data_IF_012887371957
#
_entry.id   IF_012887371957
#
_cell.length_a   1.000
_cell.length_b   1.000
_cell.length_c   1.000
_cell.angle_alpha   90.00
_cell.angle_beta   90.00
_cell.angle_gamma   90.00
#
_symmetry.space_group_name_H-M   'P 1'
#
loop_
_entity.id
_entity.type
_entity.pdbx_description
1 polymer ?
#
# COMPACT_ATOMS: atom_id res chain seq x y z
N UNK A 1 21.61 18.52 -10.91
CA UNK A 1 21.95 17.09 -10.88
C UNK A 1 22.22 16.58 -9.71
N UNK A 2 21.16 15.24 -9.80
CA UNK A 2 21.11 14.45 -8.94
C UNK A 2 20.00 12.89 -9.38
N UNK A 3 20.92 11.90 -10.08
CA UNK A 3 19.57 11.18 -10.47
C UNK A 3 19.82 10.30 -9.41
N UNK A 4 18.32 9.97 -8.85
CA UNK A 4 18.16 8.80 -7.93
C UNK A 4 18.36 7.65 -9.20
N UNK A 5 19.16 6.30 -8.57
CA UNK A 5 19.70 5.56 -9.22
C UNK A 5 18.44 4.74 -8.99
N UNK A 6 17.71 4.22 -9.67
CA UNK A 6 16.73 3.02 -8.93
C UNK A 6 17.18 2.05 -8.30
N UNK A 7 17.92 1.40 -7.24
CA UNK A 7 18.39 0.59 -6.01
C UNK A 7 17.23 -0.56 -7.30
N UNK A 8 17.25 -1.73 -7.67
CA UNK A 8 16.61 -2.96 -8.22
C UNK A 8 16.17 -2.95 -6.77
N UNK A 9 14.51 -3.21 -6.69
CA UNK A 9 13.76 -3.52 -5.64
C UNK A 9 13.44 -4.89 -5.29
N UNK A 10 14.00 -5.27 -3.62
CA UNK A 10 14.84 -6.12 -3.01
C UNK A 10 13.35 -6.90 -3.33
N UNK A 11 13.63 -8.00 -3.54
CA UNK A 11 12.38 -9.21 -3.56
C UNK A 11 11.37 -8.59 -2.33
N UNK A 12 10.13 -8.06 -2.51
CA UNK A 12 8.79 -7.98 -1.17
C UNK A 12 8.04 -9.42 -1.37
N UNK A 13 7.57 -9.77 0.11
CA UNK A 13 7.21 -11.28 0.32
C UNK A 13 5.31 -11.01 -0.06
N UNK A 14 5.15 -12.00 -0.93
CA UNK A 14 3.89 -12.17 -1.40
C UNK A 14 2.63 -11.84 -0.60
N UNK A 15 2.76 -11.86 0.80
CA UNK A 15 1.91 -12.25 1.81
C UNK A 15 1.88 -10.32 2.32
N UNK A 16 2.99 -9.82 2.53
CA UNK A 16 2.42 -8.69 3.37
C UNK A 16 3.22 -7.56 2.43
N UNK A 17 4.27 -7.87 1.39
CA UNK A 17 5.17 -7.01 0.86
C UNK A 17 5.94 -6.09 1.16
N UNK A 18 6.27 -6.75 2.95
CA UNK A 18 7.30 -5.94 3.08
C UNK A 18 8.72 -6.69 2.47
N UNK A 19 9.99 -5.84 2.37
CA UNK A 19 11.38 -6.48 2.04
C UNK A 19 11.34 -7.55 2.70
N UNK A 20 12.16 -8.61 1.88
CA UNK A 20 12.47 -9.69 2.25
C UNK A 20 14.18 -9.69 2.27
N UNK A 21 15.04 -9.57 3.14
CA UNK A 21 16.29 -9.89 3.43
C UNK A 21 16.83 -11.02 2.18
N UNK A 22 17.73 -10.23 1.37
CA UNK A 22 18.26 -11.09 0.38
C UNK A 22 19.15 -12.47 1.07
N UNK A 23 19.03 -13.37 0.74
CA UNK A 23 19.76 -14.64 1.66
C UNK A 23 20.42 -15.17 0.00
N UNK A 24 22.20 -14.38 0.10
CA UNK A 24 22.80 -14.29 -0.85
C UNK A 24 22.26 -15.30 -1.88
N UNK A 25 23.54 -16.10 -2.60
CA UNK A 25 23.01 -17.05 -3.65
C UNK A 25 21.79 -18.38 -3.58
N UNK A 26 20.74 -18.25 -4.52
CA UNK A 26 19.66 -18.89 -4.46
C UNK A 26 18.61 -18.48 -5.16
N UNK A 27 17.12 -19.15 -5.10
CA UNK A 27 16.24 -18.53 -5.75
C UNK A 27 15.79 -17.34 -4.12
N UNK A 28 15.02 -16.37 -4.52
CA UNK A 28 14.82 -15.31 -3.16
C UNK A 28 13.73 -16.19 -2.96
N UNK A 29 13.31 -15.96 -1.44
CA UNK A 29 12.48 -16.50 -0.80
C UNK A 29 11.25 -15.52 -0.91
N UNK A 30 9.71 -16.20 -1.23
CA UNK A 30 8.47 -15.41 -1.82
C UNK A 30 7.71 -14.86 0.06
N UNK A 31 8.27 -15.49 0.75
CA UNK A 31 7.77 -14.90 2.17
C UNK A 31 8.53 -14.17 3.00
N UNK A 32 8.97 -13.31 3.59
CA UNK A 32 9.48 -12.93 4.88
C UNK A 32 9.61 -13.73 6.29
N UNK A 33 8.48 -14.55 6.50
CA UNK A 33 8.46 -15.25 7.73
C UNK A 33 7.25 -16.44 8.22
N UNK A 34 7.46 -17.16 8.29
CA UNK A 34 6.38 -18.87 8.71
C UNK A 34 5.24 -18.50 8.53
N UNK A 35 4.72 -17.59 9.63
CA UNK A 35 3.37 -16.81 9.40
C UNK A 35 2.85 -16.19 8.31
N UNK A 36 3.89 -15.67 7.81
CA UNK A 36 3.10 -15.02 6.43
C UNK A 36 2.84 -16.10 5.12
N UNK A 37 3.63 -17.40 5.04
CA UNK A 37 3.23 -18.61 4.19
C UNK A 37 2.46 -19.13 4.88
N UNK A 38 2.08 -19.43 6.04
CA UNK A 38 0.68 -20.15 6.86
C UNK A 38 -0.27 -19.24 6.30
N UNK A 39 -0.74 -17.58 6.24
CA UNK A 39 -1.97 -17.54 5.69
C UNK A 39 -2.16 -17.44 4.68
N UNK A 40 -1.14 -16.99 3.60
CA UNK A 40 -1.42 -17.50 2.61
C UNK A 40 -1.76 -18.79 1.95
N UNK A 41 -1.35 -20.03 2.22
CA UNK A 41 -1.96 -21.35 2.28
C UNK A 41 -3.72 -21.09 2.90
N UNK A 42 -3.74 -20.67 4.41
CA UNK A 42 -5.28 -20.19 4.54
C UNK A 42 -6.22 -19.56 3.70
N UNK A 43 -5.62 -18.77 3.56
CA UNK A 43 -6.29 -17.87 2.35
C UNK A 43 -6.93 -18.14 1.03
N UNK A 44 -5.53 -19.09 0.00
CA UNK A 44 -6.18 -19.61 -0.87
C UNK A 44 -7.35 -21.41 -0.18
N UNK A 45 -6.93 -21.49 0.99
CA UNK A 45 -8.17 -22.92 1.06
C UNK A 45 -9.21 -22.23 1.27
N UNK A 46 -9.61 -21.11 2.04
CA UNK A 46 -10.66 -20.41 2.37
C UNK A 46 -11.40 -20.06 1.28
N UNK A 47 -11.23 -19.82 -0.53
CA UNK A 47 -11.47 -19.51 -0.82
C UNK A 47 -11.91 -20.82 -2.18
N UNK A 48 -11.16 -22.18 -1.59
CA UNK A 48 -11.65 -23.10 -2.84
C UNK A 48 -12.62 -23.69 -2.77
N UNK A 49 -13.53 -23.63 -3.58
CA UNK A 49 -14.80 -24.15 -3.65
C UNK A 49 -15.68 -22.91 -3.98
N UNK A 50 -15.11 -22.09 -3.82
CA UNK A 50 -16.23 -20.97 -4.44
C UNK A 50 -16.24 -20.16 -5.57
N UNK A 51 -16.82 -19.53 -6.08
CA UNK A 51 -16.52 -18.72 -7.84
C UNK A 51 -16.08 -17.44 -7.16
N UNK A 52 -15.17 -17.04 -6.62
CA UNK A 52 -14.55 -16.17 -6.22
C UNK A 52 -13.51 -16.08 -6.86
N UNK A 53 -13.19 -15.24 -7.65
CA UNK A 53 -11.81 -15.18 -8.57
C UNK A 53 -10.96 -15.43 -8.07
N UNK A 54 -9.65 -15.81 -8.88
CA UNK A 54 -8.54 -16.00 -7.97
C UNK A 54 -7.80 -14.53 -7.48
N UNK A 55 -7.99 -14.08 -8.20
CA UNK A 55 -7.51 -12.32 -8.15
C UNK A 55 -8.01 -11.18 -7.37
N UNK A 56 -9.20 -11.68 -6.99
CA UNK A 56 -10.25 -11.27 -6.17
C UNK A 56 -9.34 -10.56 -4.64
N UNK A 57 -9.62 -9.62 -4.37
CA UNK A 57 -9.35 -8.80 -3.56
C UNK A 57 -10.79 -9.13 -1.90
N UNK A 58 -10.80 -9.50 -1.38
CA UNK A 58 -11.57 -9.73 -0.03
C UNK A 58 -11.31 -8.53 1.09
N UNK A 59 -12.37 -7.82 1.31
CA UNK A 59 -12.55 -7.11 2.09
C UNK A 59 -13.46 -6.87 3.24
N UNK A 60 -13.56 -6.74 4.59
CA UNK A 60 -14.34 -6.87 5.34
C UNK A 60 -15.30 -5.14 4.95
N UNK A 61 -16.87 -5.29 5.15
CA UNK A 61 -17.36 -4.31 4.83
C UNK A 61 -16.69 -3.06 5.99
N UNK A 62 -16.71 -3.05 7.10
CA UNK A 62 -15.78 -2.10 8.14
C UNK A 62 -14.63 -1.63 7.25
N UNK A 63 -13.52 -2.55 6.69
CA UNK A 63 -12.14 -2.01 6.46
C UNK A 63 -12.57 -1.41 4.94
N UNK A 64 -13.51 -1.56 4.00
CA UNK A 64 -14.00 -0.87 2.81
C UNK A 64 -14.70 0.31 2.92
N UNK A 65 -15.36 0.44 4.41
CA UNK A 65 -15.85 1.82 4.84
C UNK A 65 -14.59 2.84 4.84
N UNK A 66 -13.60 1.99 5.75
CA UNK A 66 -12.41 2.70 6.96
C UNK A 66 -11.19 3.50 5.25
N UNK A 67 -11.29 2.39 4.32
CA UNK A 67 -10.66 2.74 3.13
C UNK A 67 -11.29 4.60 2.07
N UNK A 68 -12.27 4.26 1.84
CA UNK A 68 -13.38 4.76 1.56
C UNK A 68 -13.54 6.49 2.34
N UNK A 69 -13.40 6.60 3.55
CA UNK A 69 -12.95 7.12 4.13
C UNK A 69 -11.68 8.27 4.18
N UNK A 70 -11.00 7.41 4.06
CA UNK A 70 -9.11 7.36 4.09
C UNK A 70 -9.16 8.55 2.57
N UNK A 71 -9.66 7.63 1.30
CA UNK A 71 -9.46 8.27 0.10
C UNK A 71 -10.10 9.79 -0.01
N UNK A 72 -11.54 9.80 0.83
CA UNK A 72 -12.07 10.84 0.55
C UNK A 72 -10.61 12.24 1.59
N UNK A 73 -10.29 11.87 2.65
CA UNK A 73 -9.47 12.85 3.39
C UNK A 73 -8.43 12.83 2.25
N UNK A 74 -7.89 12.22 1.74
CA UNK A 74 -6.44 12.79 1.36
C UNK A 74 -7.34 13.01 -0.37
N UNK A 75 -8.54 13.28 -0.98
CA UNK A 75 -8.97 14.21 -1.82
C UNK A 75 -8.97 15.37 -1.27
N UNK A 76 -9.60 15.79 0.04
CA UNK A 76 -9.57 16.51 0.70
C UNK A 76 -8.81 17.58 0.75
N UNK A 77 -7.48 17.00 1.39
CA UNK A 77 -5.92 17.52 1.36
C UNK A 77 -5.15 18.06 -0.33
N UNK A 78 -5.64 17.19 -0.92
CA UNK A 78 -5.10 17.47 -2.71
C UNK A 78 -6.01 18.92 -2.95
N UNK A 79 -7.13 18.92 -2.93
CA UNK A 79 -8.42 20.19 -3.11
C UNK A 79 -7.71 21.13 -2.33
N UNK A 80 -7.33 21.68 -0.97
CA UNK A 80 -6.69 22.13 -0.16
C UNK A 80 -5.36 22.94 -0.75
N UNK A 81 -4.33 22.09 -1.35
CA UNK A 81 -3.18 21.89 -1.71
C UNK A 81 -3.57 23.06 -2.98
N UNK A 82 -4.70 22.79 -4.13
CA UNK A 82 -5.10 23.08 -5.60
C UNK A 82 -5.97 24.58 -4.66
N UNK A 83 -6.46 24.77 -3.51
CA UNK A 83 -7.43 25.98 -3.30
C UNK A 83 -6.58 27.17 -2.65
N UNK A 84 -5.01 26.55 -2.24
CA UNK A 84 -3.77 27.56 -1.63
C UNK A 84 -3.12 28.12 -2.72
N UNK A 85 -2.69 27.09 -3.39
CA UNK A 85 -1.93 27.33 -4.86
C UNK A 85 -3.03 28.55 -5.63
N UNK A 86 -4.11 28.39 -5.72
CA UNK A 86 -4.88 29.27 -6.75
C UNK A 86 -5.18 31.02 -6.01
N UNK A 87 -5.10 30.77 -4.84
CA UNK A 87 -5.05 32.07 -3.80
C UNK A 87 -4.07 32.82 -3.26
N UNK A 88 -2.71 32.10 -4.09
CA UNK A 88 -1.41 32.41 -4.10
C UNK A 88 -1.08 32.33 -2.57
N UNK A 89 -1.32 31.63 -1.84
CA UNK A 89 -0.86 31.33 -0.43
C UNK A 89 0.65 31.07 -0.61
N UNK A 90 1.32 31.00 0.65
CA UNK A 90 2.48 31.52 0.73
C UNK A 90 3.02 29.86 0.31
N UNK A 91 4.65 29.65 0.00
CA UNK A 91 5.30 28.64 0.03
C UNK A 91 5.45 27.70 0.69
N UNK A 92 5.80 28.15 1.67
CA UNK A 92 5.30 27.69 3.63
C UNK A 92 4.22 27.17 3.73
N UNK A 93 3.28 27.46 3.47
CA UNK A 93 1.84 26.85 3.97
C UNK A 93 1.47 25.59 2.50
N UNK A 94 1.93 25.89 1.34
CA UNK A 94 1.50 24.84 0.26
C UNK A 94 2.34 23.42 0.72
N UNK A 95 4.24 23.74 1.11
CA UNK A 95 4.61 22.93 1.51
C UNK A 95 4.32 22.00 2.95
N UNK A 96 2.91 22.90 4.01
CA UNK A 96 2.91 22.06 4.95
C UNK A 96 1.16 21.07 4.75
N UNK A 97 0.47 21.63 3.65
CA UNK A 97 -0.48 20.59 2.90
C UNK A 97 -0.11 19.74 1.95
N UNK A 98 0.97 19.53 1.52
CA UNK A 98 1.88 18.57 0.75
C UNK A 98 2.45 17.80 1.67
N UNK A 99 2.75 18.27 2.82
CA UNK A 99 3.26 17.03 3.98
C UNK A 99 2.09 16.43 4.62
N UNK A 100 1.00 16.81 4.72
CA UNK A 100 -0.11 16.48 5.37
C UNK A 100 -0.91 15.46 4.51
N UNK A 101 -0.84 15.72 2.86
CA UNK A 101 -1.40 15.01 2.15
C UNK A 101 -0.58 13.68 1.80
N UNK A 102 0.90 13.40 2.05
CA UNK A 102 1.94 12.68 1.82
C UNK A 102 1.70 11.43 3.29
N UNK A 103 1.09 12.50 4.37
CA UNK A 103 1.11 11.83 5.20
C UNK A 103 -0.31 10.41 5.31
N UNK A 104 -0.90 11.16 4.62
CA UNK A 104 -2.33 10.37 4.63
C UNK A 104 -1.69 9.56 3.84
N UNK A 105 -1.34 9.68 2.38
CA UNK A 105 -1.31 8.59 1.15
C UNK A 105 -0.33 7.54 1.67
N UNK A 106 0.29 7.53 2.83
CA UNK A 106 1.71 6.66 3.69
C UNK A 106 0.52 5.89 4.50
N UNK A 107 -0.53 6.87 5.25
CA UNK A 107 -1.36 5.77 5.83
C UNK A 107 -2.28 5.09 5.21
N UNK A 108 -3.14 5.45 3.95
CA UNK A 108 -3.61 4.42 3.19
C UNK A 108 -3.21 3.06 2.33
N UNK A 109 -1.39 3.56 2.47
CA UNK A 109 -0.74 2.43 1.47
C UNK A 109 -0.21 1.49 3.21
N UNK A 110 -0.43 1.84 3.94
CA UNK A 110 -0.45 0.63 5.63
C UNK A 110 -1.37 0.05 5.36
N UNK A 111 -3.03 1.02 5.09
CA UNK A 111 -4.19 -0.10 4.25
C UNK A 111 -3.89 -1.52 3.10
N UNK A 112 -3.06 -2.42 3.94
CA UNK A 112 -3.09 -3.89 2.53
C UNK A 112 -4.24 -3.89 2.93
N UNK A 113 -4.72 -3.84 1.65
CA UNK A 113 -5.38 -4.65 0.12
C UNK A 113 -4.88 -5.73 0.31
N UNK A 114 -5.37 -6.98 1.16
CA UNK A 114 -4.52 -8.46 0.99
C UNK A 114 -4.91 -8.62 -0.48
N UNK A 115 -3.65 -8.20 -1.42
CA UNK A 115 -4.27 -8.92 -2.89
C UNK A 115 -3.31 -10.33 -2.47
N UNK A 116 -4.26 -11.24 -2.76
CA UNK A 116 -4.23 -12.33 -3.47
C UNK A 116 -3.28 -12.54 -4.57
N UNK A 117 -2.09 -12.85 -4.27
CA UNK A 117 -1.06 -13.15 -5.23
C UNK A 117 -0.34 -14.17 -5.10
N UNK A 118 -0.82 -15.16 -5.31
CA UNK A 118 -0.05 -17.28 -5.82
C UNK A 118 1.04 -16.94 -5.18
#
# INVERSE_FOLDING_TARGET
MNPRNPTKPGATCSWCSKPIQSTGRGRPRKYCSHSCRQRAYEQRNNVSGTSIPDDAVILTQERASNLSDQLFQLRCAAEDIKTAAREGAPASEISMLCTELVTLAEAIERLRVKATNL
#
